data_IF_824390876569
#
_entry.id   IF_824390876569
#
_cell.length_a   1.000
_cell.length_b   1.000
_cell.length_c   1.000
_cell.angle_alpha   90.00
_cell.angle_beta   90.00
_cell.angle_gamma   90.00
#
_symmetry.space_group_name_H-M   'P 1'
#
loop_
_entity.id
_entity.type
_entity.pdbx_description
1 polymer ?
#
# COMPACT_ATOMS: atom_id res chain seq x y z
N UNK A 1 -2.73 29.88 21.53
CA UNK A 1 -2.52 28.89 21.61
C UNK A 1 -2.48 28.01 20.46
N UNK A 2 -1.91 27.42 19.72
CA UNK A 2 -2.18 25.94 18.50
C UNK A 2 -2.26 25.07 19.55
N UNK A 3 -3.15 24.39 19.74
CA UNK A 3 -3.51 22.78 20.06
C UNK A 3 -2.57 21.58 19.32
N UNK A 4 -1.60 20.71 20.45
CA UNK A 4 -0.77 19.77 19.48
C UNK A 4 -2.04 18.37 18.80
N UNK A 5 -3.25 18.53 19.25
CA UNK A 5 -4.35 18.07 18.72
C UNK A 5 -4.68 18.70 17.11
N UNK A 6 -4.82 19.77 17.19
CA UNK A 6 -5.00 20.65 16.14
C UNK A 6 -4.12 19.98 14.72
N UNK A 7 -2.90 20.49 15.25
CA UNK A 7 -1.69 19.74 14.43
C UNK A 7 -2.19 18.80 13.77
N UNK A 8 -1.84 17.48 14.51
CA UNK A 8 -2.01 16.48 14.22
C UNK A 8 -3.28 16.28 13.21
N UNK A 9 -4.49 16.87 13.27
CA UNK A 9 -5.28 16.59 12.44
C UNK A 9 -5.49 17.44 11.58
N UNK A 10 -4.80 18.57 11.36
CA UNK A 10 -4.77 19.21 10.38
C UNK A 10 -3.43 18.70 9.08
N UNK A 11 -2.40 18.11 9.72
CA UNK A 11 -1.04 17.72 9.76
C UNK A 11 -1.62 16.06 8.36
N UNK A 12 -2.54 15.45 9.53
CA UNK A 12 -3.12 14.25 9.12
C UNK A 12 -3.66 14.28 7.68
N UNK A 13 -4.87 15.37 7.39
CA UNK A 13 -5.86 15.79 6.58
C UNK A 13 -4.88 16.20 5.29
N UNK A 14 -3.41 17.02 5.39
CA UNK A 14 -3.38 17.23 4.34
C UNK A 14 -2.26 15.91 3.87
N UNK A 15 -1.81 14.95 4.65
CA UNK A 15 -0.73 14.26 4.13
C UNK A 15 -2.42 13.31 3.59
N UNK A 16 -3.71 12.71 3.85
CA UNK A 16 -4.49 11.89 3.19
C UNK A 16 -4.87 13.10 1.83
N UNK A 17 -4.45 14.29 1.67
CA UNK A 17 -5.17 14.85 0.34
C UNK A 17 -4.13 14.31 -0.80
N UNK A 18 -2.58 14.59 -0.11
CA UNK A 18 -1.19 14.46 -1.12
C UNK A 18 -1.12 13.01 -1.27
N UNK A 19 -1.37 11.95 -0.60
CA UNK A 19 -1.27 10.71 -0.71
C UNK A 19 -2.23 10.03 -1.70
N UNK A 20 -3.33 10.87 -1.75
CA UNK A 20 -4.45 10.23 -2.45
C UNK A 20 -3.94 10.81 -3.76
N UNK A 21 -3.41 11.80 -4.15
CA UNK A 21 -3.13 12.46 -5.32
C UNK A 21 -2.18 11.32 -5.65
N UNK A 22 -1.18 10.83 -4.76
CA UNK A 22 -0.26 10.16 -5.56
C UNK A 22 -0.58 9.01 -5.74
N UNK A 23 -1.98 8.07 -5.43
CA UNK A 23 -2.63 7.03 -5.84
C UNK A 23 -2.86 7.13 -6.95
N UNK A 24 -3.34 8.27 -7.28
CA UNK A 24 -3.59 8.54 -8.48
C UNK A 24 -3.43 9.20 -9.62
N UNK A 25 -1.70 8.88 -9.30
CA UNK A 25 -0.82 8.62 -10.45
C UNK A 25 -0.38 8.67 -11.09
N UNK A 26 -1.03 6.54 -11.19
CA UNK A 26 -1.04 5.58 -12.10
C UNK A 26 -1.98 5.84 -12.95
N UNK A 27 -2.98 6.65 -12.95
CA UNK A 27 -4.37 6.77 -14.02
C UNK A 27 -3.56 6.89 -15.40
N UNK A 28 -2.94 7.91 -16.18
CA UNK A 28 -2.49 7.85 -17.15
C UNK A 28 -2.06 6.33 -18.04
N UNK A 29 -1.56 5.66 -17.29
CA UNK A 29 -0.86 4.56 -17.50
C UNK A 29 -2.41 3.42 -17.27
N UNK A 30 -3.12 3.26 -16.78
CA UNK A 30 -4.20 2.34 -16.62
C UNK A 30 -5.64 3.04 -17.73
N UNK A 31 -5.33 4.07 -18.11
CA UNK A 31 -6.28 4.95 -19.04
C UNK A 31 -5.89 4.37 -20.39
N UNK A 32 -4.57 3.98 -20.31
CA UNK A 32 -3.78 3.12 -22.10
C UNK A 32 -4.10 1.89 -22.21
N UNK A 33 -3.91 1.29 -20.76
CA UNK A 33 -4.25 0.03 -20.58
C UNK A 33 -5.63 -0.48 -21.09
N UNK A 34 -6.64 0.49 -20.64
CA UNK A 34 -7.80 0.45 -20.67
C UNK A 34 -8.30 0.41 -22.45
N UNK A 35 -7.34 1.52 -22.79
CA UNK A 35 -7.57 1.56 -24.75
C UNK A 35 -7.19 0.52 -25.52
N UNK A 36 -6.12 0.05 -25.56
CA UNK A 36 -5.26 -1.03 -25.74
C UNK A 36 -5.71 -2.23 -25.19
N UNK A 37 -6.57 -2.11 -24.42
CA UNK A 37 -6.84 -3.81 -24.13
C UNK A 37 -5.96 -4.26 -23.30
N UNK A 38 -4.73 -4.21 -23.22
CA UNK A 38 -3.30 -5.08 -22.93
C UNK A 38 -2.34 -3.89 -21.76
N UNK A 39 -2.05 -4.99 -21.02
CA UNK A 39 -1.12 -4.45 -20.16
C UNK A 39 0.59 -4.42 -20.71
N UNK A 40 0.78 -4.61 -21.90
CA UNK A 40 1.99 -4.49 -23.10
C UNK A 40 3.18 -4.70 -21.92
N UNK A 41 4.18 -4.05 -21.87
CA UNK A 41 5.26 -4.35 -21.11
C UNK A 41 5.06 -3.53 -19.34
N UNK A 42 4.31 -3.18 -19.13
CA UNK A 42 3.64 -2.55 -17.28
C UNK A 42 3.90 -3.29 -16.43
N UNK A 43 4.41 -3.10 -15.55
CA UNK A 43 4.90 -4.39 -14.16
C UNK A 43 4.02 -4.05 -13.41
N UNK A 44 2.83 -5.29 -12.60
CA UNK A 44 2.29 -5.05 -11.43
C UNK A 44 2.61 -5.02 -10.41
N UNK A 45 4.24 -5.16 -10.22
CA UNK A 45 4.81 -5.15 -8.76
C UNK A 45 4.48 -3.91 -8.46
N UNK A 46 4.60 -2.66 -8.70
CA UNK A 46 4.57 -1.53 -7.85
C UNK A 46 3.34 -1.12 -7.48
N UNK A 47 1.96 -2.15 -7.80
CA UNK A 47 0.89 -1.94 -7.37
C UNK A 47 0.82 -2.94 -6.17
N UNK A 48 0.93 -4.24 -6.70
CA UNK A 48 1.10 -5.08 -5.06
C UNK A 48 2.28 -5.04 -4.17
N UNK A 49 3.21 -4.63 -4.67
CA UNK A 49 3.57 -3.72 -3.17
C UNK A 49 3.00 -2.91 -2.36
N UNK A 50 2.41 -1.40 -3.16
CA UNK A 50 1.50 -0.26 -2.70
C UNK A 50 0.28 -1.46 -1.60
N UNK A 51 -0.67 -2.38 -2.51
CA UNK A 51 -1.63 -2.88 -1.80
C UNK A 51 -0.84 -3.45 -0.15
N UNK A 52 -0.01 -4.20 -0.38
CA UNK A 52 0.58 -4.78 0.60
C UNK A 52 0.82 -3.71 1.93
N UNK A 53 1.49 -2.67 1.71
CA UNK A 53 1.92 -1.68 2.27
C UNK A 53 0.87 -1.20 2.47
N UNK A 54 -0.47 -1.04 1.87
CA UNK A 54 -1.66 -0.28 2.27
C UNK A 54 -2.19 -1.54 3.73
N UNK A 55 -2.22 -2.60 3.46
CA UNK A 55 -2.69 -3.76 4.42
C UNK A 55 -2.33 -3.72 5.08
N UNK A 56 -0.73 -3.38 5.63
CA UNK A 56 0.10 -3.12 6.68
C UNK A 56 -0.55 -2.12 7.76
N UNK A 57 -0.75 -0.98 7.31
CA UNK A 57 -1.12 0.29 7.57
C UNK A 57 -2.20 0.57 8.03
N UNK A 58 -3.24 -0.26 7.43
CA UNK A 58 -4.72 -0.41 7.71
C UNK A 58 -4.63 -1.32 9.12
N UNK A 59 -4.23 -2.78 9.12
CA UNK A 59 -3.66 -3.66 10.24
C UNK A 59 -3.21 -2.28 11.50
N UNK A 60 -2.26 -1.86 11.02
CA UNK A 60 -1.71 -1.05 12.30
C UNK A 60 -3.09 0.47 13.15
N UNK A 61 -3.54 0.89 12.18
CA UNK A 61 -4.51 1.91 12.35
C UNK A 61 -5.73 1.29 12.84
N UNK A 62 -6.20 0.32 13.17
CA UNK A 62 -7.14 -0.78 13.53
C UNK A 62 -7.37 -0.28 15.17
N UNK A 63 -8.25 0.02 16.08
CA UNK A 63 -8.45 0.60 17.11
C UNK A 63 -7.32 -0.13 17.98
N UNK A 64 -8.21 -1.46 17.74
CA UNK A 64 -7.24 -2.67 18.46
C UNK A 64 -5.86 -2.55 18.96
N UNK A 65 -5.12 -2.36 17.63
CA UNK A 65 -3.50 -2.45 17.33
C UNK A 65 -3.05 -1.06 17.90
N UNK A 66 -3.85 -0.33 17.08
CA UNK A 66 -2.92 1.28 18.01
C UNK A 66 -4.69 2.65 17.91
N UNK A 67 -4.87 2.78 18.93
CA UNK A 67 -5.90 3.55 19.35
C UNK A 67 -5.46 5.32 18.58
N UNK A 68 -7.31 6.19 18.20
CA UNK A 68 -6.80 7.34 17.68
C UNK A 68 -6.13 7.05 16.31
N UNK A 69 -6.28 6.27 15.39
CA UNK A 69 -5.54 6.32 13.63
C UNK A 69 -6.73 6.37 12.74
N UNK A 70 -7.63 6.91 12.94
CA UNK A 70 -8.70 7.13 11.86
C UNK A 70 -8.35 7.66 10.82
N UNK A 71 -7.20 8.47 10.61
CA UNK A 71 -6.48 9.19 9.06
C UNK A 71 -5.52 8.43 8.56
N UNK A 72 -4.84 7.55 9.21
CA UNK A 72 -4.18 6.55 8.56
C UNK A 72 -4.65 5.61 7.91
N UNK A 73 -6.18 4.55 8.98
CA UNK A 73 -7.45 4.00 8.33
C UNK A 73 -7.89 4.49 6.58
N UNK A 74 -8.02 5.90 6.85
CA UNK A 74 -8.89 6.58 5.83
C UNK A 74 -7.91 6.02 4.16
N UNK A 75 -6.39 6.87 5.02
CA UNK A 75 -5.74 6.91 3.56
C UNK A 75 -5.69 5.21 2.91
N UNK A 76 -5.24 4.58 3.86
CA UNK A 76 -4.85 3.25 3.38
C UNK A 76 -5.74 2.32 2.80
N UNK A 77 -6.90 2.79 3.62
CA UNK A 77 -8.23 2.36 3.09
C UNK A 77 -8.66 3.01 1.54
N UNK A 78 -8.18 3.98 1.01
CA UNK A 78 -8.34 4.40 0.12
C UNK A 78 -7.42 3.91 -1.51
N UNK A 79 -6.36 3.23 -0.37
CA UNK A 79 -4.98 3.28 -1.17
C UNK A 79 -5.68 1.72 -1.58
N UNK A 80 -6.09 1.23 -0.50
CA UNK A 80 -6.59 -0.54 -1.19
C UNK A 80 -7.78 -0.92 -2.08
N UNK A 81 -8.30 0.53 -2.06
CA UNK A 81 -9.67 0.35 -3.03
C UNK A 81 -8.78 0.78 -4.54
N UNK A 82 -8.01 1.32 -4.60
CA UNK A 82 -7.74 2.09 -5.87
C UNK A 82 -6.49 1.35 -6.69
N UNK A 83 -5.33 0.71 -5.87
CA UNK A 83 -4.62 -0.52 -5.94
C UNK A 83 -5.33 -2.10 -6.30
N UNK A 84 -6.64 -2.00 -5.50
CA UNK A 84 -7.64 -3.25 -6.14
C UNK A 84 -7.83 -3.16 -7.07
N UNK A 85 -8.22 -2.25 -7.99
CA UNK A 85 -8.54 -1.29 -9.24
C UNK A 85 -7.74 -1.90 -9.76
N UNK A 86 -6.88 -1.61 -9.24
CA UNK A 86 -5.34 -1.04 -10.72
C UNK A 86 -4.99 -3.03 -11.17
N UNK A 87 -4.62 -3.51 -9.80
CA UNK A 87 -4.89 -5.12 -9.97
C UNK A 87 -5.46 -6.06 -10.40
N UNK A 88 -6.81 -5.46 -10.45
CA UNK A 88 -8.23 -6.18 -11.10
C UNK A 88 -8.00 -5.52 -12.47
N UNK A 89 -7.36 -4.38 -13.51
CA UNK A 89 -7.69 -4.49 -14.58
C UNK A 89 -5.94 -5.31 -15.12
N UNK A 90 -5.25 -5.05 -14.57
CA UNK A 90 -4.22 -6.20 -14.66
C UNK A 90 -4.39 -7.48 -15.19
N UNK A 91 -5.38 -8.17 -14.37
CA UNK A 91 -5.75 -9.86 -14.10
C UNK A 91 -6.64 -9.61 -15.54
N UNK A 92 -7.29 -8.30 -15.78
CA UNK A 92 -8.37 -8.38 -16.62
C UNK A 92 -8.00 -8.37 -18.35
N UNK A 93 -6.80 -7.60 -18.42
CA UNK A 93 -5.95 -7.29 -19.84
C UNK A 93 -4.17 -8.15 -19.63
N UNK A 94 -3.65 -8.87 -18.43
CA UNK A 94 -2.76 -9.50 -19.10
C UNK A 94 -2.93 -10.53 -19.91
N UNK A 95 -2.13 -11.00 -20.92
CA UNK A 95 -2.61 -12.17 -22.29
C UNK A 95 -1.85 -12.90 -21.56
N UNK A 96 -1.22 -12.90 -20.71
CA UNK A 96 -0.32 -14.56 -20.28
C UNK A 96 -1.09 -14.75 -18.70
N UNK A 97 -1.21 -16.34 -19.10
CA UNK A 97 -2.25 -17.53 -17.67
C UNK A 97 -0.78 -16.99 -16.13
N UNK A 98 0.22 -16.95 -17.09
CA UNK A 98 1.09 -17.53 -15.77
C UNK A 98 1.41 -15.96 -14.92
N UNK A 99 1.78 -15.15 -15.65
CA UNK A 99 1.71 -13.50 -15.32
C UNK A 99 0.08 -13.35 -14.25
N UNK A 100 -1.11 -13.68 -14.70
CA UNK A 100 -2.06 -13.58 -14.01
C UNK A 100 -2.07 -14.62 -12.94
N UNK A 101 -1.58 -15.99 -12.89
CA UNK A 101 -1.56 -16.78 -11.86
C UNK A 101 0.00 -15.89 -10.60
N UNK A 102 0.34 -15.68 -10.88
CA UNK A 102 1.47 -14.78 -10.40
C UNK A 102 1.39 -13.74 -9.45
N UNK A 103 0.65 -12.94 -10.12
CA UNK A 103 -0.60 -11.78 -9.39
C UNK A 103 -1.12 -12.79 -8.37
N UNK A 104 -2.31 -13.33 -8.79
CA UNK A 104 -3.15 -13.86 -7.97
C UNK A 104 -2.14 -15.05 -6.42
N UNK A 105 -1.11 -15.50 -7.25
CA UNK A 105 -0.35 -16.05 -6.34
C UNK A 105 0.02 -14.97 -4.90
N UNK A 106 0.78 -13.56 -5.27
CA UNK A 106 0.98 -13.15 -4.38
C UNK A 106 0.13 -12.12 -3.84
N UNK A 107 -0.86 -12.01 -4.58
CA UNK A 107 -2.62 -11.26 -3.75
C UNK A 107 -2.15 -12.16 -2.30
N UNK A 108 -2.78 -13.50 -2.64
CA UNK A 108 -3.18 -14.63 -1.43
C UNK A 108 -1.74 -14.91 -0.77
N UNK A 109 -0.62 -14.59 -1.25
CA UNK A 109 0.53 -14.18 -0.01
C UNK A 109 0.31 -13.20 0.64
N UNK A 110 0.33 -12.29 0.74
CA UNK A 110 -0.15 -10.87 0.81
C UNK A 110 -1.36 -11.01 2.43
N UNK A 111 -2.37 -11.58 1.37
CA UNK A 111 -3.57 -11.67 2.46
C UNK A 111 -3.40 -12.73 3.59
N UNK A 112 -2.72 -13.79 3.25
CA UNK A 112 -2.30 -14.99 4.28
C UNK A 112 -1.53 -14.34 5.34
N UNK A 113 -0.54 -13.86 4.67
CA UNK A 113 0.69 -12.89 5.71
C UNK A 113 0.17 -12.05 6.43
N UNK A 114 -0.69 -11.39 6.49
CA UNK A 114 -1.29 -10.14 7.29
C UNK A 114 -2.40 -10.82 7.68
N UNK A 115 -3.09 -12.23 7.72
CA UNK A 115 -3.70 -12.61 8.59
C UNK A 115 -2.82 -13.66 9.42
N UNK A 116 -1.95 -14.04 9.35
CA UNK A 116 -0.90 -14.68 10.34
C UNK A 116 -0.34 -13.25 11.02
N UNK A 117 0.13 -12.30 10.65
CA UNK A 117 0.45 -11.12 11.64
C UNK A 117 -0.64 -10.54 12.13
N UNK A 118 -1.64 -10.64 11.85
CA UNK A 118 -2.73 -9.94 12.83
C UNK A 118 -3.25 -11.07 14.07
N UNK A 119 -3.48 -12.46 13.46
CA UNK A 119 -3.60 -13.56 14.41
C UNK A 119 -2.20 -13.69 15.12
N UNK A 120 -1.05 -13.79 15.35
CA UNK A 120 -0.46 -13.77 16.13
C UNK A 120 -0.18 -12.74 16.77
N UNK A 121 -0.18 -11.26 16.55
CA UNK A 121 -0.18 -9.67 17.37
C UNK A 121 -1.09 -10.09 18.28
N UNK A 122 -2.43 -10.08 17.53
CA UNK A 122 -3.67 -10.66 18.85
C UNK A 122 -3.65 -11.31 19.79
N UNK A 123 -3.34 -12.57 19.13
CA UNK A 123 -3.43 -14.05 20.38
C UNK A 123 -2.18 -13.84 21.62
N UNK A 124 -0.88 -13.42 20.89
CA UNK A 124 0.05 -13.40 21.59
C UNK A 124 0.96 -11.95 22.33
N UNK A 125 -0.39 -10.86 22.17
CA UNK A 125 0.26 -9.56 22.73
C UNK A 125 -1.60 -9.16 22.93
N UNK A 126 -0.85 -8.60 24.51
CA UNK A 126 -2.44 -8.03 25.07
C UNK A 126 -2.37 -6.38 25.23
N UNK A 127 -1.77 -5.72 25.24
CA UNK A 127 -1.40 -3.94 25.14
C UNK A 127 -1.12 -3.69 23.43
N UNK A 128 -1.75 -2.19 23.80
CA UNK A 128 -1.73 -1.56 22.59
C UNK A 128 -0.62 -1.00 22.50
N UNK A 129 0.20 -0.71 23.43
CA UNK A 129 1.61 -0.61 22.99
C UNK A 129 2.37 -1.68 22.29
N UNK A 130 2.47 -3.24 22.66
CA UNK A 130 3.06 -3.91 21.81
C UNK A 130 2.65 -4.18 20.74
N UNK A 131 1.55 -3.83 20.66
CA UNK A 131 0.76 -4.52 19.11
C UNK A 131 0.81 -3.18 17.71
N UNK A 132 0.99 -2.00 18.45
CA UNK A 132 1.41 -0.86 18.09
C UNK A 132 2.97 -1.06 17.61
N UNK A 133 3.91 -1.39 18.01
CA UNK A 133 5.30 -1.41 18.05
C UNK A 133 5.61 -2.48 17.11
N UNK A 134 5.02 -3.97 17.31
CA UNK A 134 5.23 -5.15 15.89
C UNK A 134 4.93 -4.90 14.98
N UNK A 135 3.57 -3.76 14.62
CA UNK A 135 3.02 -4.14 13.25
C UNK A 135 3.46 -2.86 12.55
N UNK A 136 4.00 -1.35 13.76
CA UNK A 136 4.52 -0.43 13.14
C UNK A 136 6.21 -0.50 12.92
N UNK A 137 6.66 -1.64 13.10
CA UNK A 137 8.05 -1.75 12.54
C UNK A 137 7.93 -2.85 11.42
N UNK A 138 6.71 -3.66 10.84
CA UNK A 138 6.45 -4.24 9.66
C UNK A 138 6.60 -2.93 8.34
N UNK A 139 5.25 -1.91 9.15
CA UNK A 139 5.01 -1.16 8.11
C UNK A 139 6.23 0.15 7.60
N UNK A 140 7.15 0.07 9.03
CA UNK A 140 8.10 1.19 8.53
C UNK A 140 9.29 0.15 7.57
N UNK A 141 9.51 -1.47 7.72
CA UNK A 141 10.14 -2.20 6.67
C UNK A 141 9.76 -1.72 5.29
N UNK A 142 8.60 -2.17 4.97
CA UNK A 142 7.94 -2.54 3.65
C UNK A 142 8.04 -0.94 3.56
N UNK A 143 7.69 0.16 4.00
CA UNK A 143 7.76 1.15 3.31
C UNK A 143 8.87 1.70 3.04
N UNK A 144 9.92 1.57 4.31
CA UNK A 144 11.31 1.44 3.52
C UNK A 144 11.54 1.08 1.97
N UNK A 145 11.47 -0.14 1.76
CA UNK A 145 11.94 -1.06 0.60
C UNK A 145 10.88 -0.66 -0.49
N UNK A 146 9.77 0.34 -0.35
CA UNK A 146 8.60 0.93 -1.48
C UNK A 146 9.60 2.34 -2.13
N UNK A 147 11.25 2.56 -1.34
CA UNK A 147 11.65 3.62 -1.70
C UNK A 147 12.66 3.12 -3.12
N UNK A 148 12.80 2.01 -2.99
CA UNK A 148 13.75 1.14 -4.24
C UNK A 148 13.66 1.35 -5.37
N UNK A 149 12.17 1.30 -5.54
CA UNK A 149 11.30 2.12 -6.72
C UNK A 149 11.69 3.31 -7.58
N UNK A 150 11.64 4.28 -6.64
CA UNK A 150 12.25 5.72 -6.69
C UNK A 150 13.77 5.76 -6.61
N UNK A 151 14.09 5.41 -6.33
CA UNK A 151 16.06 5.16 -5.82
C UNK A 151 16.26 4.57 -7.53
N UNK A 152 15.68 3.87 -8.16
CA UNK A 152 16.28 3.14 -8.97
C UNK A 152 15.88 4.34 -10.64
N UNK A 153 14.61 4.93 -10.38
CA UNK A 153 14.71 5.56 -11.69
C UNK A 153 15.25 7.22 -11.46
N UNK A 154 15.78 6.97 -10.10
CA UNK A 154 16.92 8.72 -9.77
C UNK A 154 18.44 8.23 -10.46
N UNK A 155 18.69 6.88 -10.17
CA UNK A 155 20.03 6.25 -10.65
C UNK A 155 20.08 5.83 -11.99
N UNK A 156 19.26 5.17 -12.81
CA UNK A 156 19.24 5.07 -14.09
C UNK A 156 19.10 6.70 -14.75
N UNK A 157 18.52 7.88 -14.08
CA UNK A 157 18.27 8.75 -14.86
C UNK A 157 19.63 9.78 -14.34
N UNK A 158 20.57 9.81 -13.60
CA UNK A 158 21.51 10.10 -13.51
C UNK A 158 22.98 9.55 -13.77
N UNK A 159 22.90 8.28 -14.32
CA UNK A 159 23.91 7.34 -15.31
C UNK A 159 23.11 6.84 -16.26
N UNK A 160 22.40 7.40 -17.38
CA UNK A 160 21.81 6.83 -18.54
C UNK A 160 23.03 5.86 -19.52
N UNK A 161 22.89 4.82 -19.50
CA UNK A 161 23.90 4.01 -20.21
C UNK A 161 23.59 4.31 -22.00
#
# INVERSE_FOLDING_TARGET
MVNAEAIRSAVGVLGNIISFGLFLAPLPTFVDILKKKSVEKYSPVPYLATFMNCLLWCLYGLPIVHPDSLLVITINGSGLVLQGTYILIFLIFANDAKQRSKIVGILLAELAFIAVVAGLVLSLTHTHEKRSMIVGILCIIFGVCMYASPLAVLVSSAFPR
#
